data_IF_779271368557
#
_entry.id   IF_779271368557
#
_cell.length_a   1.000
_cell.length_b   1.000
_cell.length_c   1.000
_cell.angle_alpha   90.00
_cell.angle_beta   90.00
_cell.angle_gamma   90.00
#
_symmetry.space_group_name_H-M   'P 1'
#
loop_
_entity.id
_entity.type
_entity.pdbx_description
1 polymer ?
#
# COMPACT_ATOMS: atom_id res chain seq x y z
N UNK A 1 12.25 18.23 10.32
CA UNK A 1 12.14 19.53 10.56
C UNK A 1 11.96 19.63 11.97
N UNK A 2 12.52 20.52 12.73
CA UNK A 2 12.73 20.33 14.58
C UNK A 2 12.52 21.83 15.01
N UNK A 3 11.76 21.64 16.12
CA UNK A 3 12.09 23.19 16.89
C UNK A 3 12.71 22.40 18.40
N UNK A 4 13.37 23.00 19.06
CA UNK A 4 13.86 22.74 20.36
C UNK A 4 14.01 23.87 21.72
N UNK A 5 13.12 23.59 23.00
CA UNK A 5 13.55 24.65 24.25
C UNK A 5 14.29 23.96 25.03
N UNK A 6 14.89 24.80 26.06
CA UNK A 6 15.83 24.13 27.17
C UNK A 6 14.92 24.13 28.40
N UNK A 7 15.20 23.21 29.42
CA UNK A 7 14.37 22.78 30.26
C UNK A 7 14.34 23.54 31.66
N UNK A 8 13.79 23.31 32.18
CA UNK A 8 13.80 23.91 34.01
C UNK A 8 13.37 23.12 35.05
N UNK A 9 14.62 22.71 35.66
CA UNK A 9 14.89 22.18 37.20
C UNK A 9 13.68 22.44 38.58
N UNK A 10 13.38 22.01 39.56
CA UNK A 10 14.00 21.03 40.35
C UNK A 10 12.28 20.65 41.02
N UNK A 11 12.34 19.80 41.73
CA UNK A 11 12.75 18.33 41.77
C UNK A 11 11.72 17.36 42.42
N UNK A 12 11.74 16.02 41.90
CA UNK A 12 11.67 14.79 43.18
C UNK A 12 11.80 13.24 42.75
N UNK A 13 12.97 13.19 42.98
CA UNK A 13 13.10 11.15 43.32
C UNK A 13 12.19 11.22 44.28
N UNK A 14 12.25 9.30 44.37
CA UNK A 14 12.61 8.07 44.35
C UNK A 14 11.81 6.97 43.65
N UNK A 15 12.16 6.06 43.37
CA UNK A 15 12.14 4.75 42.64
C UNK A 15 10.75 3.89 42.50
N UNK A 16 10.54 3.41 41.72
CA UNK A 16 9.82 1.77 41.62
C UNK A 16 10.34 1.56 40.23
N UNK A 17 11.46 0.48 40.48
CA UNK A 17 11.56 -0.79 40.18
C UNK A 17 11.74 -1.13 37.84
N UNK A 18 12.85 -1.42 37.95
CA UNK A 18 13.36 -2.14 36.36
C UNK A 18 12.98 -3.23 36.12
N UNK A 19 12.20 -3.91 35.39
CA UNK A 19 11.86 -4.70 34.91
C UNK A 19 11.24 -4.78 32.88
N UNK A 20 12.09 -5.18 32.21
CA UNK A 20 11.95 -5.97 31.23
C UNK A 20 12.91 -5.28 29.89
N UNK A 21 13.73 -5.76 29.69
CA UNK A 21 14.96 -5.14 28.36
C UNK A 21 14.36 -7.19 27.79
N UNK A 22 13.50 -6.84 26.48
CA UNK A 22 13.93 -7.62 25.45
C UNK A 22 14.00 -6.54 24.57
N UNK A 23 15.43 -6.94 24.00
CA UNK A 23 15.92 -6.52 22.53
C UNK A 23 15.59 -7.44 21.66
N UNK A 24 14.34 -6.63 20.86
CA UNK A 24 13.92 -7.44 19.77
C UNK A 24 14.43 -6.11 18.78
N UNK A 25 15.74 -6.77 18.65
CA UNK A 25 16.39 -6.33 17.32
C UNK A 25 15.72 -6.61 15.68
N UNK A 26 15.00 -5.33 16.01
CA UNK A 26 14.36 -4.51 14.54
C UNK A 26 15.08 -4.86 13.93
N UNK A 27 15.68 -5.79 12.52
CA UNK A 27 16.05 -5.61 11.70
C UNK A 27 15.11 -4.91 10.69
N UNK A 28 15.77 -3.50 9.96
CA UNK A 28 15.24 -2.60 9.45
C UNK A 28 15.85 -3.53 8.12
N UNK A 29 14.50 -3.97 7.46
CA UNK A 29 14.94 -4.32 6.21
C UNK A 29 14.46 -3.33 4.73
N UNK A 30 15.89 -2.43 5.03
CA UNK A 30 16.01 -1.33 4.55
C UNK A 30 15.57 -2.08 2.72
N UNK A 31 14.76 -1.30 1.55
CA UNK A 31 14.41 -1.62 0.31
C UNK A 31 16.12 -2.63 0.13
N UNK A 32 15.94 -3.54 -1.00
CA UNK A 32 17.19 -4.17 -1.39
C UNK A 32 17.48 -2.87 -2.86
N UNK A 33 16.68 -2.08 -3.24
CA UNK A 33 17.47 -0.94 -4.34
C UNK A 33 17.82 0.25 -3.70
N UNK A 34 18.21 0.69 -2.31
CA UNK A 34 18.22 1.76 -1.31
C UNK A 34 19.60 2.21 -1.91
N UNK A 35 20.86 1.24 -2.06
CA UNK A 35 22.16 1.58 -2.25
C UNK A 35 22.29 1.57 -3.62
N UNK A 36 20.74 1.55 -4.73
CA UNK A 36 21.08 1.20 -6.42
C UNK A 36 21.45 2.38 -6.63
N UNK A 37 20.88 3.82 -6.04
CA UNK A 37 20.42 5.22 -6.79
C UNK A 37 19.34 5.15 -7.91
N UNK A 38 18.15 4.18 -7.71
CA UNK A 38 16.59 4.19 -8.02
C UNK A 38 15.87 5.04 -7.70
N UNK A 39 14.69 5.45 -8.04
CA UNK A 39 13.72 6.31 -7.69
C UNK A 39 12.62 5.71 -7.42
N UNK A 40 12.17 5.48 -5.80
CA UNK A 40 10.82 4.78 -5.82
C UNK A 40 9.64 5.42 -6.22
N UNK A 41 8.94 5.22 -7.44
CA UNK A 41 8.09 5.62 -8.31
C UNK A 41 6.53 5.76 -7.98
N UNK A 42 6.84 4.66 -7.03
CA UNK A 42 5.53 4.16 -6.10
C UNK A 42 5.15 5.34 -4.97
N UNK A 43 6.25 5.52 -4.42
CA UNK A 43 6.42 6.66 -3.28
C UNK A 43 4.79 7.51 -3.46
N UNK A 44 4.02 7.57 -1.81
CA UNK A 44 3.17 8.22 -1.51
C UNK A 44 3.53 9.71 -1.25
N UNK A 45 4.39 10.02 -1.05
CA UNK A 45 5.21 11.38 -0.71
C UNK A 45 5.53 11.99 -2.07
N UNK A 46 5.90 11.15 -3.23
CA UNK A 46 6.17 11.69 -4.36
C UNK A 46 4.72 11.43 -5.49
N UNK A 47 3.99 11.38 -5.30
CA UNK A 47 2.44 12.04 -5.78
C UNK A 47 1.90 9.95 -6.35
N UNK A 48 2.57 9.19 -6.02
CA UNK A 48 2.07 7.58 -6.81
C UNK A 48 0.63 7.81 -5.83
N UNK A 49 -0.39 7.25 -6.81
CA UNK A 49 -1.61 6.41 -6.04
C UNK A 49 -2.47 5.53 -6.69
N UNK A 50 -3.39 4.76 -5.42
CA UNK A 50 -4.10 3.84 -5.66
C UNK A 50 -5.56 4.34 -6.82
N UNK A 51 -5.28 3.89 -7.99
CA UNK A 51 -6.66 4.55 -8.58
C UNK A 51 -8.11 3.50 -8.42
N UNK A 52 -7.54 2.29 -8.33
CA UNK A 52 -9.08 1.08 -8.09
C UNK A 52 -8.40 0.24 -6.95
N UNK A 53 -8.85 -0.55 -6.68
CA UNK A 53 -8.75 -1.79 -5.57
C UNK A 53 -9.76 -2.80 -5.60
N UNK A 54 -9.86 -4.12 -6.19
CA UNK A 54 -10.97 -5.00 -5.97
C UNK A 54 -11.56 -4.75 -4.36
N UNK A 55 -10.92 -5.12 -3.53
CA UNK A 55 -11.17 -4.88 -1.96
C UNK A 55 -10.62 -4.63 -1.27
N UNK A 56 -11.36 -3.76 -0.27
CA UNK A 56 -10.32 -3.31 0.90
C UNK A 56 -10.99 -3.32 2.15
N UNK A 57 -11.25 -5.08 2.33
CA UNK A 57 -12.28 -4.96 3.78
C UNK A 57 -11.45 -4.88 4.75
N UNK A 58 -10.04 -4.88 5.24
CA UNK A 58 -9.38 -5.97 6.19
C UNK A 58 -8.15 -4.31 6.01
N UNK A 59 -8.03 -4.21 4.84
CA UNK A 59 -7.05 -2.65 5.22
C UNK A 59 -6.85 -2.16 3.36
N UNK A 60 -6.76 -0.71 3.59
CA UNK A 60 -7.05 -0.55 2.27
C UNK A 60 -5.51 -0.31 1.59
N UNK A 61 -5.31 -0.47 0.00
CA UNK A 61 -4.64 -0.79 -1.12
C UNK A 61 -3.58 0.60 -0.80
N UNK A 62 -4.04 1.90 -0.42
CA UNK A 62 -3.20 3.30 -0.35
C UNK A 62 -2.13 2.73 0.77
N UNK A 63 -1.86 1.77 1.82
CA UNK A 63 -0.94 1.42 2.78
C UNK A 63 0.13 0.96 1.78
N UNK A 64 -0.11 0.46 0.48
CA UNK A 64 0.90 -0.16 -0.18
C UNK A 64 2.18 0.86 -1.02
N UNK A 65 1.64 1.95 -0.75
CA UNK A 65 2.54 3.51 -0.98
C UNK A 65 3.34 4.05 -0.54
N UNK A 66 2.87 4.23 1.08
CA UNK A 66 3.86 4.62 2.26
C UNK A 66 5.25 4.61 2.22
N UNK A 67 5.53 5.75 2.43
CA UNK A 67 7.21 5.90 2.50
C UNK A 67 7.72 5.26 3.58
N UNK A 68 6.87 5.08 4.71
CA UNK A 68 7.28 4.66 6.00
C UNK A 68 7.47 3.11 5.79
N UNK A 69 8.06 2.19 6.51
CA UNK A 69 8.11 0.82 6.88
C UNK A 69 6.89 0.48 7.84
N UNK A 70 6.46 -0.33 7.35
CA UNK A 70 5.19 -1.25 7.48
C UNK A 70 4.93 -1.54 9.27
N UNK A 71 3.92 -0.77 10.03
CA UNK A 71 3.61 -0.88 11.01
C UNK A 71 2.71 -1.70 11.75
N UNK A 72 3.23 -2.51 12.83
CA UNK A 72 2.35 -3.85 13.13
C UNK A 72 2.16 -3.76 14.93
N UNK A 73 0.68 -2.33 15.37
CA UNK A 73 0.28 -2.94 16.72
C UNK A 73 -0.74 -4.02 17.10
N UNK A 74 0.14 -4.68 17.83
CA UNK A 74 -0.56 -5.72 18.67
C UNK A 74 -2.34 -5.63 19.39
N UNK A 75 -2.10 -4.38 19.78
CA UNK A 75 -3.54 -3.36 20.24
C UNK A 75 -4.55 -2.87 19.80
N UNK A 76 -3.70 -2.83 18.13
CA UNK A 76 -5.11 -1.93 17.08
C UNK A 76 -5.90 -2.82 16.98
N UNK A 77 -6.97 -2.43 16.79
CA UNK A 77 -8.02 -3.24 16.31
C UNK A 77 -8.78 -2.47 15.90
N UNK A 78 -10.20 -2.64 14.71
CA UNK A 78 -10.70 -1.70 14.18
C UNK A 78 -12.39 -2.66 14.23
N UNK A 79 -13.38 -2.09 13.60
CA UNK A 79 -15.14 -3.21 13.74
C UNK A 79 -14.43 -4.16 12.40
N UNK A 80 -13.50 -3.94 11.12
CA UNK A 80 -13.37 -5.31 10.66
C UNK A 80 -11.88 -6.09 11.01
N UNK A 81 -11.67 -5.43 12.08
CA UNK A 81 -10.29 -6.55 12.71
C UNK A 81 -9.13 -6.05 13.27
N UNK A 82 -8.34 -6.95 13.22
CA UNK A 82 -6.26 -6.41 13.37
C UNK A 82 -6.48 -5.45 12.62
N UNK A 83 -6.09 -4.22 12.93
CA UNK A 83 -5.88 -2.83 11.78
C UNK A 83 -4.03 -3.27 11.35
N UNK A 84 -4.17 -4.00 10.14
CA UNK A 84 -2.89 -3.96 9.12
C UNK A 84 -2.34 -2.68 8.36
N UNK A 85 -0.83 -2.31 8.68
CA UNK A 85 -0.73 -1.72 7.83
C UNK A 85 0.29 -2.23 6.37
N UNK A 86 -0.97 -2.22 5.26
CA UNK A 86 -0.55 -3.08 3.98
C UNK A 86 -1.85 -3.03 3.32
N UNK A 87 -2.07 -3.90 2.28
CA UNK A 87 -3.35 -4.40 1.68
C UNK A 87 -4.01 -5.63 1.83
N UNK A 88 -4.71 -5.85 2.51
CA UNK A 88 -5.63 -6.85 2.64
C UNK A 88 -7.11 -6.82 2.31
N UNK A 89 -7.45 -8.01 1.75
CA UNK A 89 -8.56 -8.34 0.71
C UNK A 89 -9.96 -9.82 1.61
N UNK A 90 -10.76 -9.57 1.23
CA UNK A 90 -11.90 -10.64 2.01
C UNK A 90 -11.11 -12.33 1.19
N UNK A 91 -10.79 -13.30 2.00
CA UNK A 91 -10.65 -14.55 1.41
C UNK A 91 -11.89 -15.11 0.62
N UNK A 92 -11.57 -14.70 -0.75
CA UNK A 92 -11.94 -15.52 -1.86
C UNK A 92 -12.26 -16.71 -1.80
N UNK A 93 -13.13 -17.39 -2.08
CA UNK A 93 -13.99 -18.68 -2.11
C UNK A 93 -13.75 -19.11 -3.91
N UNK A 94 -13.91 -18.29 -4.87
CA UNK A 94 -13.83 -18.09 -6.43
C UNK A 94 -12.83 -17.82 -7.33
N UNK A 95 -12.51 -18.34 -8.60
CA UNK A 95 -11.27 -18.53 -9.04
C UNK A 95 -11.26 -16.86 -9.21
N UNK A 96 -10.03 -16.34 -9.58
CA UNK A 96 -9.19 -15.23 -10.11
C UNK A 96 -8.40 -14.65 -8.70
N UNK A 97 -8.40 -13.32 -9.25
CA UNK A 97 -7.19 -12.81 -7.85
C UNK A 97 -7.94 -11.19 -7.80
N UNK A 98 -7.46 -10.77 -6.41
CA UNK A 98 -7.59 -9.29 -6.36
C UNK A 98 -6.91 -8.43 -7.14
N UNK A 99 -7.11 -7.27 -7.05
CA UNK A 99 -5.66 -6.05 -8.00
C UNK A 99 -5.91 -4.91 -7.62
N UNK A 100 -5.35 -4.24 -7.71
CA UNK A 100 -5.15 -2.80 -7.45
C UNK A 100 -4.48 -1.97 -9.16
N UNK A 101 -4.77 -0.89 -9.02
CA UNK A 101 -4.59 -0.32 -10.24
C UNK A 101 -3.58 1.19 -9.76
N UNK A 102 -2.84 1.00 -9.94
CA UNK A 102 -1.31 1.94 -8.95
C UNK A 102 -0.87 2.81 -10.74
N UNK A 103 -1.16 4.43 -10.27
CA UNK A 103 -0.54 5.35 -10.97
C UNK A 103 0.68 5.87 -10.24
N UNK A 104 1.79 5.68 -11.03
CA UNK A 104 3.42 6.15 -10.53
C UNK A 104 3.20 7.48 -10.58
N UNK A 105 4.07 8.26 -10.07
CA UNK A 105 4.18 9.57 -9.72
C UNK A 105 4.88 9.98 -10.78
N UNK A 106 5.89 9.05 -11.36
CA UNK A 106 6.38 9.64 -12.85
C UNK A 106 6.69 8.25 -13.94
N UNK A 107 6.70 8.79 -15.34
CA UNK A 107 6.91 7.65 -16.46
C UNK A 107 8.19 7.76 -16.83
N UNK A 108 8.37 6.20 -16.39
CA UNK A 108 9.52 5.87 -15.85
C UNK A 108 10.31 4.41 -16.67
N UNK A 109 11.15 3.81 -16.81
CA UNK A 109 11.41 2.60 -17.12
C UNK A 109 11.65 1.82 -15.64
N UNK A 110 11.02 0.61 -15.51
CA UNK A 110 10.71 0.00 -13.99
C UNK A 110 11.84 -1.31 -14.39
N UNK A 111 12.86 -0.92 -13.03
CA UNK A 111 14.24 -1.86 -13.23
C UNK A 111 13.81 -2.72 -12.21
N UNK A 112 12.73 -2.52 -11.18
CA UNK A 112 12.76 -3.12 -9.95
C UNK A 112 11.37 -3.22 -9.52
N UNK A 113 10.95 -4.06 -8.56
CA UNK A 113 9.63 -4.32 -8.31
C UNK A 113 10.00 -5.11 -6.79
N UNK A 114 9.73 -4.11 -5.40
CA UNK A 114 9.21 -4.63 -4.07
C UNK A 114 8.55 -5.03 -3.70
N UNK A 115 8.14 -6.02 -3.06
CA UNK A 115 6.63 -6.59 -2.83
C UNK A 115 7.13 -7.08 -1.47
N UNK A 116 6.91 -6.39 -0.47
CA UNK A 116 7.31 -6.41 1.43
C UNK A 116 5.74 -6.92 1.93
N UNK A 117 5.54 -7.94 2.44
CA UNK A 117 4.58 -8.96 2.90
C UNK A 117 4.92 -9.23 4.63
N UNK A 118 5.55 -7.65 5.13
CA UNK A 118 5.61 -7.85 6.64
C UNK A 118 4.16 -8.21 7.06
N UNK A 119 4.37 -9.01 8.55
CA UNK A 119 3.18 -8.93 9.68
C UNK A 119 2.01 -9.74 9.06
N UNK A 120 2.60 -10.35 7.41
CA UNK A 120 1.19 -11.09 6.73
C UNK A 120 1.84 -12.32 6.90
N UNK A 121 1.89 -12.60 8.54
CA UNK A 121 2.44 -14.29 8.84
C UNK A 121 1.14 -15.40 8.91
N UNK A 122 1.04 -15.81 7.59
CA UNK A 122 0.03 -16.70 7.02
C UNK A 122 -0.94 -16.38 5.89
N UNK A 123 -1.37 -15.36 6.19
CA UNK A 123 -2.11 -14.54 4.99
C UNK A 123 -1.28 -14.07 4.17
N UNK A 124 -0.16 -13.70 3.93
CA UNK A 124 0.54 -13.27 2.96
C UNK A 124 0.05 -14.31 1.23
N UNK A 125 0.28 -13.00 0.36
CA UNK A 125 0.06 -13.70 -0.89
C UNK A 125 0.49 -14.56 -1.63
N UNK A 126 0.29 -15.69 -1.73
CA UNK A 126 1.05 -16.99 -2.19
C UNK A 126 1.28 -17.08 -3.55
N UNK A 127 1.15 -16.18 -4.65
CA UNK A 127 1.59 -15.42 -6.12
C UNK A 127 0.95 -14.31 -6.50
N UNK A 128 1.88 -13.43 -6.74
CA UNK A 128 1.66 -12.22 -6.98
C UNK A 128 2.32 -12.26 -8.72
N UNK A 129 1.48 -10.89 -9.95
CA UNK A 129 1.97 -11.13 -11.33
C UNK A 129 1.83 -9.61 -11.31
N UNK A 130 1.98 -8.53 -11.93
CA UNK A 130 2.44 -7.36 -12.29
C UNK A 130 2.19 -7.09 -13.93
N UNK A 131 1.23 -6.22 -14.18
CA UNK A 131 0.97 -5.23 -15.42
C UNK A 131 1.29 -4.05 -15.18
N UNK A 132 2.19 -3.43 -16.56
CA UNK A 132 2.32 -2.05 -16.58
C UNK A 132 1.53 -1.52 -18.26
N UNK A 133 1.21 -0.31 -18.14
CA UNK A 133 0.66 0.72 -19.66
C UNK A 133 1.80 1.75 -19.44
N UNK A 134 2.09 1.74 -20.44
CA UNK A 134 2.61 3.19 -21.18
C UNK A 134 1.50 3.84 -21.95
N UNK A 135 0.70 4.64 -21.10
CA UNK A 135 -0.56 5.51 -21.03
C UNK A 135 -0.39 7.13 -21.82
N UNK A 136 -0.63 7.64 -22.64
CA UNK A 136 -0.84 8.52 -22.97
C UNK A 136 -1.85 9.59 -21.96
N UNK A 137 -2.06 10.56 -21.97
CA UNK A 137 -2.41 11.69 -20.97
C UNK A 137 -4.34 11.39 -21.20
N UNK A 138 -4.74 11.03 -22.85
CA UNK A 138 -5.62 11.05 -23.26
C UNK A 138 -6.15 9.46 -22.72
N UNK A 139 -5.42 8.61 -23.09
CA UNK A 139 -5.68 7.10 -22.80
C UNK A 139 -5.86 6.90 -20.85
N UNK A 140 -5.06 7.66 -20.23
CA UNK A 140 -5.03 7.52 -18.85
C UNK A 140 -6.64 8.26 -18.58
N UNK A 141 -6.59 9.17 -18.97
CA UNK A 141 -7.89 10.11 -18.82
C UNK A 141 -9.11 9.21 -18.98
N UNK A 142 -9.21 8.66 -20.26
CA UNK A 142 -10.23 7.60 -20.75
C UNK A 142 -10.76 6.09 -19.60
N UNK A 143 -9.23 5.43 -19.12
CA UNK A 143 -9.53 4.54 -17.80
C UNK A 143 -9.59 5.32 -17.13
N UNK A 144 -9.44 5.66 -16.43
CA UNK A 144 -9.92 6.70 -15.47
C UNK A 144 -10.80 7.26 -14.72
N UNK A 145 -11.69 7.40 -15.72
CA UNK A 145 -12.92 8.03 -15.67
C UNK A 145 -14.45 6.50 -16.19
N UNK A 146 -13.71 5.35 -16.52
CA UNK A 146 -14.09 4.27 -16.92
C UNK A 146 -13.96 3.11 -15.36
N UNK A 147 -12.80 3.63 -14.71
CA UNK A 147 -12.96 2.96 -13.65
C UNK A 147 -13.93 3.65 -12.38
N UNK A 148 -14.92 2.33 -11.52
CA UNK A 148 -15.77 2.45 -10.64
C UNK A 148 -15.45 3.39 -9.42
N UNK A 149 -15.94 4.15 -9.08
CA UNK A 149 -15.93 4.66 -7.80
C UNK A 149 -14.50 5.57 -7.92
N UNK A 150 -13.82 6.16 -9.04
CA UNK A 150 -12.62 6.68 -9.02
C UNK A 150 -12.28 8.06 -8.53
N UNK A 151 -13.70 8.57 -8.74
CA UNK A 151 -13.26 10.29 -8.34
C UNK A 151 -13.87 10.35 -6.52
N UNK A 152 -14.46 9.47 -6.07
CA UNK A 152 -14.69 9.76 -4.84
C UNK A 152 -13.06 9.08 -4.60
N UNK A 153 -12.41 7.71 -4.78
CA UNK A 153 -11.01 7.13 -4.93
C UNK A 153 -9.94 8.92 -4.64
N UNK A 154 -10.13 9.38 -5.66
CA UNK A 154 -9.26 10.38 -5.98
C UNK A 154 -9.46 11.85 -4.78
N UNK A 155 -10.25 11.77 -4.33
CA UNK A 155 -11.01 12.71 -3.08
C UNK A 155 -10.44 12.58 -2.08
N UNK A 156 -11.14 10.63 -1.89
CA UNK A 156 -10.59 10.20 0.25
C UNK A 156 -9.75 9.52 -0.10
N UNK A 157 -9.10 8.62 -1.05
CA UNK A 157 -8.54 7.50 -0.72
C UNK A 157 -8.86 6.16 -0.85
N UNK A 158 -8.37 5.52 -0.77
CA UNK A 158 -9.34 3.80 -0.54
C UNK A 158 -9.52 4.11 1.44
N UNK A 159 -10.85 3.10 1.32
CA UNK A 159 -11.44 2.83 2.39
C UNK A 159 -11.61 1.87 2.90
N UNK A 160 -11.40 1.39 4.30
CA UNK A 160 -11.08 0.33 4.94
C UNK A 160 -12.78 -0.30 5.17
N UNK A 161 -13.01 -1.36 5.23
CA UNK A 161 -14.50 -1.94 5.06
C UNK A 161 -14.95 -1.99 4.06
N UNK A 162 -14.52 -1.73 2.90
CA UNK A 162 -15.02 -1.49 1.31
C UNK A 162 -14.87 -2.74 0.21
N UNK A 163 -15.40 -2.98 -0.79
CA UNK A 163 -15.23 -3.78 -1.58
C UNK A 163 -15.74 -3.21 -3.01
N UNK A 164 -15.45 -3.62 -4.25
CA UNK A 164 -16.89 -3.24 -5.27
C UNK A 164 -17.26 -4.89 -5.82
N UNK A 165 -18.65 -4.40 -6.29
CA UNK A 165 -19.07 -5.87 -6.58
C UNK A 165 -18.61 -6.30 -8.09
N UNK A 166 -18.83 -7.81 -8.40
CA UNK A 166 -18.58 -8.30 -9.12
C UNK A 166 -19.01 -7.02 -10.83
N UNK A 167 -19.66 -6.62 -10.63
CA UNK A 167 -20.19 -5.60 -12.13
C UNK A 167 -19.14 -4.73 -12.11
N UNK A 168 -18.49 -4.36 -10.81
CA UNK A 168 -17.13 -3.18 -11.24
C UNK A 168 -16.34 -3.24 -11.03
N UNK A 169 -15.80 -4.55 -10.39
CA UNK A 169 -14.73 -5.59 -10.90
C UNK A 169 -14.23 -5.85 -12.55
N UNK A 170 -15.60 -6.07 -12.79
CA UNK A 170 -15.89 -6.16 -14.60
C UNK A 170 -15.59 -5.39 -15.44
N UNK A 171 -16.02 -4.30 -14.48
CA UNK A 171 -15.89 -2.89 -15.56
C UNK A 171 -14.43 -2.48 -15.49
N UNK A 172 -13.62 -2.68 -14.30
CA UNK A 172 -12.32 -1.77 -13.90
C UNK A 172 -11.56 -2.75 -15.12
N UNK A 173 -11.79 -4.45 -14.75
CA UNK A 173 -10.91 -5.15 -15.85
C UNK A 173 -11.24 -4.37 -17.60
N UNK A 174 -12.23 -3.60 -18.11
CA UNK A 174 -12.60 -3.85 -19.50
C UNK A 174 -11.96 -2.29 -19.25
N UNK A 175 -11.71 -1.45 -18.00
CA UNK A 175 -10.76 -0.33 -18.34
C UNK A 175 -9.43 -0.62 -18.33
N UNK A 176 -8.97 -1.66 -18.01
CA UNK A 176 -7.48 -1.87 -18.28
C UNK A 176 -7.21 -2.72 -19.27
N UNK A 177 -8.08 -3.40 -20.40
CA UNK A 177 -7.98 -4.83 -21.48
C UNK A 177 -7.31 -4.49 -22.60
N UNK A 178 -6.38 -3.43 -22.81
CA UNK A 178 -5.98 -2.58 -23.67
C UNK A 178 -4.72 -3.06 -23.91
N UNK A 179 -4.39 -3.04 -25.67
CA UNK A 179 -2.71 -3.30 -26.17
C UNK A 179 -1.88 -2.87 -24.93
N UNK A 180 -2.36 -1.94 -24.78
CA UNK A 180 -1.11 -0.87 -23.83
C UNK A 180 -0.47 -1.45 -22.21
N UNK A 181 -1.27 -2.62 -21.88
CA UNK A 181 -0.90 -2.95 -20.73
C UNK A 181 0.11 -4.28 -21.30
N UNK A 182 1.15 -4.67 -20.54
CA UNK A 182 2.10 -5.78 -20.60
C UNK A 182 2.77 -6.33 -19.28
N UNK A 183 2.45 -7.85 -19.17
CA UNK A 183 2.93 -8.73 -18.10
C UNK A 183 4.29 -8.38 -17.90
N UNK A 184 4.83 -8.38 -16.93
CA UNK A 184 6.14 -8.41 -16.23
C UNK A 184 6.49 -9.27 -16.44
N UNK A 185 8.06 -9.87 -17.04
CA UNK A 185 8.75 -11.31 -16.99
C UNK A 185 8.60 -11.92 -15.61
N UNK A 186 8.50 -13.42 -15.86
CA UNK A 186 8.28 -14.09 -14.87
C UNK A 186 9.67 -14.54 -15.04
#
# INVERSE_FOLDING_TARGET
PGFYLPPITEDHAEEAEAAKHSDATTHQVTSPFVDQGYTNVSSKGEGSRILFATDEWFAAADNLLKDEEPVFDPEAFCEQGKVMDGWESRRRREAGHDFCIIKLSERCQIMGLEVDTAHFTGNHVPQISFQVADLSHTQETQMVINLPGSVERLIHGGIQGTGHSPSEVKQAEQATSGEAWRSAPQ
#
